data_IF_768837208652
#
_entry.id   IF_768837208652
#
_cell.length_a   1.000
_cell.length_b   1.000
_cell.length_c   1.000
_cell.angle_alpha   90.00
_cell.angle_beta   90.00
_cell.angle_gamma   90.00
#
_symmetry.space_group_name_H-M   'P 1'
#
loop_
_entity.id
_entity.type
_entity.pdbx_description
1 polymer ?
#
# COMPACT_ATOMS: atom_id res chain seq x y z
N UNK A 1 24.70 7.31 -8.49
CA UNK A 1 24.14 7.04 -7.08
C UNK A 1 23.38 5.36 -7.62
N UNK A 2 23.20 4.81 -6.46
CA UNK A 2 22.74 3.59 -7.18
C UNK A 2 21.09 3.38 -7.16
N UNK A 3 20.53 4.24 -6.57
CA UNK A 3 19.10 4.36 -6.72
C UNK A 3 18.68 5.20 -7.74
N UNK A 4 18.22 5.36 -8.93
CA UNK A 4 18.35 6.40 -9.52
C UNK A 4 16.80 6.38 -9.91
N UNK A 5 15.56 5.89 -8.73
CA UNK A 5 14.78 6.17 -9.54
C UNK A 5 13.88 7.35 -8.33
N UNK A 6 13.58 8.05 -9.14
CA UNK A 6 12.98 9.21 -8.37
C UNK A 6 11.71 8.68 -7.87
N UNK A 7 11.31 9.71 -6.44
CA UNK A 7 9.69 8.98 -5.78
C UNK A 7 8.92 10.43 -6.75
N UNK A 8 7.88 9.23 -6.80
CA UNK A 8 6.76 9.76 -6.93
C UNK A 8 5.35 10.24 -6.43
N UNK A 9 4.79 10.70 -6.28
CA UNK A 9 3.63 11.35 -5.08
C UNK A 9 2.47 10.89 -5.41
N UNK A 10 1.76 9.66 -4.78
CA UNK A 10 0.17 9.53 -4.76
C UNK A 10 -0.37 10.65 -4.51
N UNK A 11 -0.58 11.70 -5.60
CA UNK A 11 -1.90 12.87 -5.26
C UNK A 11 -3.07 12.14 -5.12
N UNK A 12 -3.66 11.10 -5.56
CA UNK A 12 -4.49 10.80 -5.14
C UNK A 12 -5.28 9.32 -4.54
N UNK A 13 -4.13 9.68 -2.93
CA UNK A 13 -4.24 8.59 -2.50
C UNK A 13 -5.62 8.90 -1.66
N UNK A 14 -5.80 7.48 -1.06
CA UNK A 14 -7.04 7.56 -0.16
C UNK A 14 -7.00 7.73 1.14
N UNK A 15 -7.42 8.75 1.29
CA UNK A 15 -6.93 9.11 3.34
C UNK A 15 -6.83 8.36 3.92
N UNK A 16 -8.27 7.30 4.17
CA UNK A 16 -8.46 6.27 4.61
C UNK A 16 -7.79 5.13 5.03
N UNK A 17 -6.71 5.25 3.63
CA UNK A 17 -5.27 4.22 4.35
C UNK A 17 -4.25 4.42 4.73
N UNK A 18 -4.09 5.92 4.76
CA UNK A 18 -2.67 6.35 5.24
C UNK A 18 -2.05 6.02 6.42
N UNK A 19 -0.90 5.63 6.03
CA UNK A 19 -0.42 5.15 7.28
C UNK A 19 0.75 6.01 7.40
N UNK A 20 1.44 6.94 6.81
CA UNK A 20 2.50 7.89 6.67
C UNK A 20 3.27 8.03 8.05
N UNK A 21 3.02 8.38 9.24
CA UNK A 21 4.05 8.35 10.38
C UNK A 21 4.60 6.60 10.54
N UNK A 22 3.26 5.72 10.25
CA UNK A 22 3.18 4.28 10.96
C UNK A 22 3.48 3.23 10.01
N UNK A 23 3.93 3.63 9.03
CA UNK A 23 3.96 2.29 7.87
C UNK A 23 4.58 1.54 8.07
N UNK A 24 6.07 1.82 9.10
CA UNK A 24 7.17 1.55 8.77
C UNK A 24 7.03 -0.05 10.22
N UNK A 25 6.34 0.30 11.00
CA UNK A 25 5.59 0.06 12.08
C UNK A 25 4.75 -1.10 11.57
N UNK A 26 3.49 -0.62 11.06
CA UNK A 26 2.53 -1.45 10.90
C UNK A 26 2.53 -2.49 9.70
N UNK A 27 3.68 -2.18 8.59
CA UNK A 27 3.93 -3.09 7.94
C UNK A 27 5.10 -3.76 8.11
N UNK A 28 6.10 -3.96 8.48
CA UNK A 28 7.28 -4.16 9.31
C UNK A 28 7.36 -5.79 9.09
N UNK A 29 5.92 -5.83 9.89
CA UNK A 29 6.25 -7.86 10.41
C UNK A 29 4.56 -8.24 9.49
N UNK A 30 3.99 -7.45 8.99
CA UNK A 30 3.21 -7.59 8.42
C UNK A 30 3.09 -8.09 6.76
N UNK A 31 4.04 -7.33 5.80
CA UNK A 31 4.08 -7.13 4.66
C UNK A 31 4.09 -8.58 3.87
N UNK A 32 4.43 -9.50 4.90
CA UNK A 32 4.89 -10.78 3.65
C UNK A 32 2.83 -11.76 3.97
N UNK A 33 2.02 -10.81 4.37
CA UNK A 33 0.89 -10.85 4.75
C UNK A 33 0.50 -10.91 3.93
N UNK A 34 -0.63 -11.79 2.83
CA UNK A 34 -1.48 -11.59 2.13
C UNK A 34 -1.98 -10.53 1.48
N UNK A 35 -1.16 -9.22 1.24
CA UNK A 35 -1.72 -8.30 0.64
C UNK A 35 -2.58 -8.68 -0.43
N UNK A 36 -4.00 -7.76 -0.18
CA UNK A 36 -4.80 -8.62 -1.48
C UNK A 36 -4.19 -7.90 -2.79
N UNK A 37 -4.82 -8.55 -3.58
CA UNK A 37 -4.35 -8.65 -4.85
C UNK A 37 -4.91 -7.06 -5.63
N UNK A 38 -3.79 -6.47 -6.02
CA UNK A 38 -4.64 -5.43 -6.74
C UNK A 38 -5.41 -5.22 -8.18
N UNK A 39 -5.82 -6.43 -8.69
CA UNK A 39 -6.80 -6.47 -9.91
C UNK A 39 -6.32 -8.30 -10.01
N UNK A 40 -7.57 -8.92 -11.13
CA UNK A 40 -7.91 -9.90 -11.87
C UNK A 40 -6.08 -10.45 -11.49
N UNK A 41 -5.83 -10.24 -12.45
CA UNK A 41 -4.10 -10.64 -12.45
C UNK A 41 -3.82 -11.34 -11.27
N UNK A 42 -3.86 -10.75 -10.53
CA UNK A 42 -3.68 -11.30 -8.90
C UNK A 42 -1.84 -10.77 -8.58
N UNK A 43 -1.84 -9.26 -8.76
CA UNK A 43 -0.70 -8.50 -8.95
C UNK A 43 -0.84 -7.81 -7.32
N UNK A 44 0.16 -8.63 -6.43
CA UNK A 44 0.34 -7.88 -5.23
C UNK A 44 0.31 -6.10 -5.26
N UNK A 45 -0.90 -5.24 -4.72
CA UNK A 45 -0.79 -4.05 -4.46
C UNK A 45 0.68 -3.42 -3.46
N UNK A 46 1.27 -2.15 -3.94
CA UNK A 46 2.51 -1.83 -3.77
C UNK A 46 1.79 -1.09 -2.23
N UNK A 47 2.15 -1.52 -1.40
CA UNK A 47 1.32 -0.73 -0.13
C UNK A 47 2.19 0.97 0.51
N UNK A 48 3.51 0.86 -0.04
CA UNK A 48 4.02 1.85 -0.01
C UNK A 48 3.57 3.13 -0.67
N UNK A 49 3.26 2.57 -1.98
CA UNK A 49 2.25 3.69 -2.76
C UNK A 49 0.75 4.03 -2.39
N UNK A 50 0.45 3.32 -1.89
CA UNK A 50 -1.14 3.55 -1.37
C UNK A 50 -1.33 3.55 0.21
N UNK A 51 -0.34 3.30 0.79
CA UNK A 51 -0.53 3.86 2.22
C UNK A 51 0.36 4.63 3.17
N UNK A 52 1.78 4.98 2.34
CA UNK A 52 2.61 6.05 2.36
C UNK A 52 2.51 7.32 1.76
N UNK A 53 2.02 6.92 0.49
CA UNK A 53 1.78 8.05 -0.45
C UNK A 53 3.09 8.23 -1.10
N UNK A 54 3.53 7.47 -1.67
CA UNK A 54 4.63 7.76 -2.50
C UNK A 54 5.39 6.36 -2.62
N UNK A 55 6.30 6.39 -3.54
CA UNK A 55 6.96 5.08 -3.93
C UNK A 55 8.03 5.44 -4.78
N UNK A 56 8.83 4.37 -5.25
CA UNK A 56 9.94 4.89 -6.41
C UNK A 56 9.08 4.61 -7.69
N UNK A 57 9.64 5.11 -9.13
CA UNK A 57 9.58 5.24 -10.18
C UNK A 57 9.91 3.82 -10.59
N UNK A 58 10.68 3.19 -10.65
CA UNK A 58 11.27 1.56 -10.79
C UNK A 58 10.99 0.38 -10.04
N UNK A 59 9.66 0.95 -8.77
CA UNK A 59 8.99 0.13 -8.30
C UNK A 59 8.94 -1.50 -9.13
N UNK A 60 8.93 -2.64 -8.61
CA UNK A 60 8.57 -3.63 -9.10
C UNK A 60 6.96 -3.86 -9.07
N UNK A 61 6.42 -3.09 -8.48
CA UNK A 61 4.85 -3.02 -8.78
C UNK A 61 4.61 -1.83 -8.93
N UNK A 62 5.16 -1.03 -9.53
CA UNK A 62 4.58 0.13 -10.16
C UNK A 62 3.36 -0.20 -11.02
N UNK A 63 2.71 -0.97 -11.64
CA UNK A 63 1.82 -1.08 -12.07
C UNK A 63 0.62 -1.26 -11.39
N UNK A 64 0.86 -1.41 -10.39
CA UNK A 64 -0.13 -0.98 -9.32
C UNK A 64 -0.25 0.88 -8.61
N UNK A 65 0.67 1.60 -9.28
CA UNK A 65 0.78 2.77 -9.16
C UNK A 65 -0.26 3.99 -9.31
N UNK A 66 -1.65 3.25 -9.09
CA UNK A 66 -3.05 4.04 -9.84
C UNK A 66 -3.85 3.43 -8.66
N UNK A 67 -4.63 4.36 -9.10
CA UNK A 67 -6.19 3.64 -8.07
C UNK A 67 -6.56 2.45 -8.98
N UNK A 68 -7.44 1.96 -8.06
CA UNK A 68 -7.89 0.41 -8.23
C UNK A 68 -8.94 0.53 -9.38
N UNK A 69 -8.68 -0.40 -10.14
CA UNK A 69 -9.86 -0.05 -11.06
C UNK A 69 -11.12 -1.56 -10.70
N UNK A 70 -11.00 -2.43 -10.04
CA UNK A 70 -11.87 -3.29 -9.56
C UNK A 70 -12.37 -2.76 -8.15
N UNK A 71 -13.52 -2.65 -7.93
CA UNK A 71 -14.18 -2.17 -6.64
C UNK A 71 -14.41 -2.77 -5.50
N UNK A 72 -14.34 -4.06 -6.05
CA UNK A 72 -14.26 -5.62 -5.00
C UNK A 72 -13.05 -5.72 -4.22
N UNK A 73 -11.77 -5.74 -5.03
CA UNK A 73 -10.59 -5.51 -4.65
C UNK A 73 -10.28 -4.29 -3.57
N UNK A 74 -10.72 -3.37 -4.40
CA UNK A 74 -10.30 -1.97 -3.96
C UNK A 74 -10.58 -2.09 -2.34
N UNK A 75 -12.29 -2.57 -2.20
CA UNK A 75 -13.36 -3.19 -0.43
C UNK A 75 -12.02 -3.87 0.18
N UNK A 76 -11.34 -5.12 -0.29
CA UNK A 76 -10.69 -5.67 0.12
C UNK A 76 -9.59 -5.01 0.61
N UNK A 77 -8.63 -4.47 -0.41
CA UNK A 77 -7.18 -4.01 0.42
C UNK A 77 -8.34 -2.97 1.29
N UNK A 78 -8.93 -2.13 1.30
CA UNK A 78 -9.02 -1.14 2.15
C UNK A 78 -9.67 -1.75 3.57
N UNK A 79 -10.18 -3.08 3.91
CA UNK A 79 -10.51 -3.95 4.79
C UNK A 79 -9.22 -4.11 5.71
N UNK A 80 -8.27 -5.06 4.90
CA UNK A 80 -7.38 -5.51 5.21
C UNK A 80 -6.65 -4.33 5.86
N UNK A 81 -6.20 -3.13 5.33
CA UNK A 81 -5.32 -1.88 5.69
C UNK A 81 -5.97 -1.43 7.15
N UNK A 82 -7.37 -1.29 7.33
CA UNK A 82 -7.95 -0.99 8.43
C UNK A 82 -7.79 -2.01 9.59
N UNK A 83 -7.51 -3.53 9.17
CA UNK A 83 -7.55 -4.04 10.51
C UNK A 83 -6.05 -4.11 10.57
N UNK A 84 -5.37 -3.81 9.24
CA UNK A 84 -3.70 -3.68 10.27
C UNK A 84 -3.30 -2.53 10.84
N UNK A 85 -4.13 -1.63 11.05
CA UNK A 85 -4.13 -0.32 11.79
C UNK A 85 -4.86 -0.40 13.19
N UNK A 86 -5.71 -1.51 12.83
CA UNK A 86 -6.40 -1.65 14.63
C UNK A 86 -5.43 -2.44 15.30
N UNK A 87 -5.08 -3.80 14.68
CA UNK A 87 -3.96 -4.13 15.36
C UNK A 87 -3.14 -3.58 15.62
N UNK A 88 -2.18 -2.60 15.14
CA UNK A 88 -1.11 -1.36 15.80
C UNK A 88 -2.05 -0.71 16.97
N UNK A 89 -2.81 -0.32 16.42
CA UNK A 89 -3.40 0.99 17.71
C UNK A 89 -3.88 0.07 18.85
N UNK A 90 -3.68 -1.27 18.79
CA UNK A 90 -4.16 -2.03 19.81
C UNK A 90 -2.62 -2.76 20.88
N UNK A 91 -1.76 -2.32 20.32
CA UNK A 91 -0.62 -3.05 20.88
C UNK A 91 0.08 -1.80 21.89
N UNK A 92 0.56 -2.64 22.91
CA UNK A 92 0.83 -1.90 24.22
C UNK A 92 2.24 -0.86 23.45
#
# INVERSE_FOLDING_TARGET
PTHLGAMITNTKKNPEWDCKANYHAIFSKQVNRKTPAFNADGISTCNKWHCQGYCFTDCARSITHKPFSDEALKKAYGEWVKELKKKFAEKP
#
